data_IF_295153704971
#
_entry.id   IF_295153704971
#
_cell.length_a   1.000
_cell.length_b   1.000
_cell.length_c   1.000
_cell.angle_alpha   90.00
_cell.angle_beta   90.00
_cell.angle_gamma   90.00
#
_symmetry.space_group_name_H-M   'P 1'
#
loop_
_entity.id
_entity.type
_entity.pdbx_description
1 polymer ?
#
# COMPACT_ATOMS: atom_id res chain seq x y z
N UNK A 1 17.27 -19.03 -4.28
CA UNK A 1 17.75 -17.44 -4.08
C UNK A 1 16.05 -16.79 -3.66
N UNK A 2 15.89 -16.88 -2.38
CA UNK A 2 14.41 -15.92 -2.40
C UNK A 2 14.43 -14.60 -3.04
N UNK A 3 13.34 -14.58 -3.69
CA UNK A 3 12.94 -13.63 -4.64
C UNK A 3 11.46 -13.09 -4.16
N UNK A 4 11.58 -12.04 -4.12
CA UNK A 4 10.07 -10.89 -3.90
C UNK A 4 9.24 -10.58 -5.29
N UNK A 5 8.13 -11.66 -5.20
CA UNK A 5 7.19 -11.24 -6.27
C UNK A 5 6.44 -9.63 -5.26
N UNK A 6 6.19 -9.04 -6.85
CA UNK A 6 5.54 -7.95 -6.37
C UNK A 6 4.70 -7.39 -7.23
N UNK A 7 2.92 -7.61 -6.67
CA UNK A 7 1.94 -7.53 -6.79
C UNK A 7 1.25 -6.10 -6.72
N UNK A 8 1.00 -5.63 -7.65
CA UNK A 8 0.27 -4.06 -8.20
C UNK A 8 -0.87 -4.22 -8.53
N UNK A 9 -1.69 -3.33 -7.61
CA UNK A 9 -3.08 -3.42 -8.17
C UNK A 9 -3.42 -2.06 -8.64
N UNK A 10 -3.79 -2.11 -10.00
CA UNK A 10 -3.92 -0.43 -10.90
C UNK A 10 -5.18 -0.78 -10.95
N UNK A 11 -6.00 0.53 -11.21
CA UNK A 11 -7.76 1.28 -11.74
C UNK A 11 -7.26 1.89 -12.26
N UNK A 12 -6.64 2.79 -13.27
CA UNK A 12 -7.22 3.90 -13.97
C UNK A 12 -6.02 5.52 -13.09
N UNK A 13 -4.71 4.93 -13.31
CA UNK A 13 -4.07 5.65 -13.05
C UNK A 13 -2.33 5.46 -13.64
N UNK A 14 -2.84 5.50 -14.66
CA UNK A 14 -1.37 5.61 -15.48
C UNK A 14 -0.09 6.24 -15.12
N UNK A 15 0.27 7.77 -14.87
CA UNK A 15 1.21 7.86 -14.28
C UNK A 15 1.51 7.20 -12.91
N UNK A 16 0.44 7.03 -11.88
CA UNK A 16 0.94 6.66 -10.70
C UNK A 16 1.23 5.16 -11.11
N UNK A 17 1.16 4.19 -11.75
CA UNK A 17 1.05 2.77 -12.16
C UNK A 17 2.71 2.83 -12.62
N UNK A 18 3.00 3.45 -13.60
CA UNK A 18 4.22 4.24 -14.38
C UNK A 18 5.35 4.27 -13.11
N UNK A 19 5.23 5.14 -12.13
CA UNK A 19 6.11 5.82 -10.98
C UNK A 19 6.11 4.48 -9.75
N UNK A 20 4.89 3.98 -9.73
CA UNK A 20 4.90 2.30 -8.69
C UNK A 20 5.70 1.55 -9.58
N UNK A 21 5.84 1.01 -10.73
CA UNK A 21 6.53 0.18 -11.31
C UNK A 21 7.98 0.11 -11.45
N UNK A 22 8.38 1.12 -11.96
CA UNK A 22 9.85 2.22 -12.21
C UNK A 22 10.58 2.12 -10.49
N UNK A 23 9.69 2.68 -10.13
CA UNK A 23 10.67 2.82 -8.20
C UNK A 23 11.14 1.71 -7.92
N UNK A 24 10.15 0.14 -8.30
CA UNK A 24 10.54 -1.12 -8.00
C UNK A 24 11.42 -1.37 -9.08
N UNK A 25 11.54 -1.08 -10.28
CA UNK A 25 12.74 -1.72 -11.09
C UNK A 25 14.32 -1.00 -10.87
N UNK A 26 14.05 0.20 -10.09
CA UNK A 26 14.87 0.84 -9.80
C UNK A 26 15.78 0.38 -8.41
N UNK A 27 14.75 0.34 -7.59
CA UNK A 27 15.35 -0.23 -6.12
C UNK A 27 15.15 -1.47 -5.37
N UNK A 28 14.21 -2.59 -6.76
CA UNK A 28 14.21 -4.03 -6.00
C UNK A 28 14.77 -4.41 -7.99
N UNK A 29 15.76 -4.32 -8.83
CA UNK A 29 16.00 -4.80 -9.50
C UNK A 29 15.78 -6.10 -9.83
N UNK A 30 15.82 -7.05 -8.59
CA UNK A 30 15.34 -8.59 -8.73
C UNK A 30 14.31 -9.30 -8.33
N UNK A 31 13.27 -7.93 -8.69
CA UNK A 31 11.98 -8.40 -8.09
C UNK A 31 10.88 -8.76 -9.44
N UNK A 32 10.62 -9.89 -9.18
CA UNK A 32 9.02 -10.35 -10.46
C UNK A 32 7.63 -9.87 -10.24
N UNK A 33 8.27 -8.97 -11.33
CA UNK A 33 6.85 -7.49 -10.87
C UNK A 33 5.64 -8.50 -11.58
N UNK A 34 4.16 -8.55 -11.08
CA UNK A 34 2.77 -8.46 -11.63
C UNK A 34 1.72 -7.40 -11.35
N UNK A 35 1.21 -7.42 -12.20
CA UNK A 35 0.07 -5.79 -12.68
C UNK A 35 -0.97 -6.98 -12.68
N UNK A 36 -2.50 -6.20 -11.54
CA UNK A 36 -3.64 -7.16 -11.87
C UNK A 36 -4.28 -5.60 -11.56
N UNK A 37 -4.54 -5.47 -13.55
CA UNK A 37 -5.10 -4.46 -13.71
C UNK A 37 -6.97 -4.80 -13.50
N UNK A 38 -7.22 -3.57 -13.40
CA UNK A 38 -9.32 -3.68 -12.42
C UNK A 38 -9.87 -3.59 -13.95
N UNK A 39 -9.35 -3.44 -15.01
CA UNK A 39 -9.80 -3.49 -15.97
C UNK A 39 -10.38 -1.69 -16.44
N UNK A 40 -8.72 -1.17 -16.38
CA UNK A 40 -8.25 0.00 -16.93
C UNK A 40 -9.39 0.52 -18.08
N UNK A 41 -10.01 1.76 -18.49
CA UNK A 41 -10.38 2.53 -19.39
C UNK A 41 -9.50 3.83 -19.43
N UNK A 42 -8.53 4.16 -19.31
CA UNK A 42 -8.24 5.50 -18.83
C UNK A 42 -7.03 5.29 -20.57
N UNK A 43 -6.95 6.06 -21.25
CA UNK A 43 -6.11 5.97 -22.09
C UNK A 43 -4.40 5.76 -22.20
N UNK A 44 -4.13 6.75 -20.44
CA UNK A 44 -2.97 6.33 -20.29
C UNK A 44 -2.32 5.79 -19.49
N UNK A 45 -3.45 5.18 -18.84
CA UNK A 45 -3.28 3.33 -18.12
C UNK A 45 -3.10 2.41 -19.09
N UNK A 46 -3.69 2.36 -19.77
CA UNK A 46 -3.84 1.61 -21.10
C UNK A 46 -2.25 1.32 -21.73
N UNK A 47 -2.07 2.77 -22.16
CA UNK A 47 -0.49 3.06 -22.99
C UNK A 47 0.60 2.66 -22.56
N UNK A 48 0.29 2.69 -20.33
CA UNK A 48 1.28 2.48 -20.11
C UNK A 48 1.48 0.59 -19.60
N UNK A 49 0.54 0.02 -19.52
CA UNK A 49 0.20 -1.30 -19.44
C UNK A 49 0.51 -1.59 -20.75
N UNK A 50 0.70 -1.60 -21.94
CA UNK A 50 1.26 -2.04 -23.35
C UNK A 50 2.58 -1.96 -23.25
N UNK A 51 3.24 -0.62 -22.87
CA UNK A 51 4.68 -0.65 -22.13
C UNK A 51 5.06 -1.14 -21.04
N UNK A 52 4.53 -2.06 -20.80
CA UNK A 52 4.85 -2.11 -19.15
C UNK A 52 4.76 -3.87 -19.51
N UNK A 53 3.81 -4.34 -20.58
CA UNK A 53 3.72 -5.81 -20.81
C UNK A 53 5.11 -6.43 -21.62
N UNK A 54 6.25 -6.10 -21.83
CA UNK A 54 8.06 -5.87 -22.39
C UNK A 54 8.45 -6.97 -20.93
N UNK A 55 8.10 -6.04 -19.98
CA UNK A 55 9.65 -6.32 -18.32
C UNK A 55 8.11 -6.84 -17.51
N UNK A 56 6.79 -6.95 -17.30
CA UNK A 56 6.16 -7.31 -16.59
C UNK A 56 5.15 -7.86 -16.93
N UNK A 57 4.71 -9.04 -15.89
CA UNK A 57 3.49 -9.56 -16.26
C UNK A 57 2.86 -9.08 -15.64
N UNK A 58 1.36 -9.07 -16.84
CA UNK A 58 0.08 -8.42 -16.71
C UNK A 58 -0.90 -9.46 -16.47
N UNK A 59 -1.62 -9.85 -15.73
CA UNK A 59 -2.67 -10.70 -15.35
C UNK A 59 -4.06 -10.26 -16.00
N UNK A 60 -4.49 -10.77 -16.56
CA UNK A 60 -5.85 -10.13 -17.55
C UNK A 60 -6.81 -11.08 -16.97
N UNK A 61 -8.19 -9.63 -16.83
CA UNK A 61 -9.82 -10.01 -16.28
C UNK A 61 -9.63 -11.60 -16.38
N UNK A 62 -9.52 -12.08 -17.82
CA UNK A 62 -10.19 -13.35 -18.36
C UNK A 62 -9.52 -14.11 -17.13
N UNK A 63 -8.01 -14.48 -17.16
CA UNK A 63 -7.48 -15.60 -16.20
C UNK A 63 -7.52 -15.66 -14.45
N UNK A 64 -8.64 -14.74 -14.33
CA UNK A 64 -9.43 -14.12 -12.49
C UNK A 64 -11.00 -14.51 -12.84
N UNK A 65 -11.11 -14.50 -13.93
CA UNK A 65 -12.61 -15.31 -14.07
C UNK A 65 -13.48 -13.99 -13.72
N UNK A 66 -13.30 -12.63 -13.99
CA UNK A 66 -13.89 -11.39 -14.30
C UNK A 66 -14.19 -10.65 -15.59
N UNK A 67 -15.26 -10.57 -15.99
CA UNK A 67 -15.56 -9.86 -17.03
C UNK A 67 -16.09 -7.84 -16.46
N UNK A 68 -16.41 -7.51 -15.74
CA UNK A 68 -15.89 -6.43 -14.82
C UNK A 68 -15.16 -6.27 -13.51
N UNK A 69 -14.97 -4.76 -13.72
CA UNK A 69 -14.35 -4.55 -11.83
C UNK A 69 -14.68 -5.12 -11.05
N UNK A 70 -13.25 -6.34 -10.76
CA UNK A 70 -13.82 -7.37 -9.37
C UNK A 70 -13.14 -6.57 -8.10
N UNK A 71 -12.94 -5.56 -8.09
CA UNK A 71 -12.46 -4.41 -7.01
C UNK A 71 -10.82 -5.31 -6.40
N UNK A 72 -10.39 -4.10 -5.61
CA UNK A 72 -8.81 -4.58 -5.07
C UNK A 72 -8.98 -5.71 -4.46
N UNK A 73 -9.97 -6.55 -3.20
CA UNK A 73 -9.81 -7.41 -2.73
C UNK A 73 -10.39 -8.54 -3.64
N UNK A 74 -10.80 -9.09 -5.03
CA UNK A 74 -11.09 -9.82 -5.27
C UNK A 74 -9.43 -10.03 -6.09
N UNK A 75 -9.18 -8.93 -6.87
CA UNK A 75 -7.51 -9.35 -7.84
C UNK A 75 -6.78 -10.01 -6.13
N UNK A 76 -6.73 -9.20 -5.08
CA UNK A 76 -5.95 -9.75 -4.10
C UNK A 76 -6.24 -11.34 -3.81
N UNK A 77 -7.13 -11.83 -3.99
CA UNK A 77 -7.47 -13.18 -3.67
C UNK A 77 -7.08 -14.09 -5.12
N UNK A 78 -7.35 -13.37 -6.44
CA UNK A 78 -7.10 -14.04 -7.41
C UNK A 78 -5.34 -14.24 -7.35
N UNK A 79 -4.27 -13.25 -7.00
CA UNK A 79 -3.17 -13.21 -6.74
C UNK A 79 -2.72 -13.81 -6.24
N UNK A 80 -3.70 -14.18 -4.70
CA UNK A 80 -3.39 -15.28 -3.50
C UNK A 80 -2.98 -16.98 -4.32
N UNK A 81 -3.99 -17.30 -4.82
CA UNK A 81 -4.93 -18.33 -6.40
C UNK A 81 -3.65 -18.91 -6.81
N UNK A 82 -3.23 -17.28 -8.11
CA UNK A 82 -2.46 -17.73 -9.07
C UNK A 82 -0.87 -17.90 -8.48
N UNK A 83 -0.63 -17.39 -7.60
CA UNK A 83 1.22 -17.20 -6.90
C UNK A 83 1.20 -18.06 -5.63
N UNK A 84 0.27 -19.01 -5.28
CA UNK A 84 0.55 -19.43 -4.00
C UNK A 84 1.56 -20.59 -4.13
N UNK A 85 2.31 -20.83 -5.11
CA UNK A 85 3.50 -21.34 -4.97
C UNK A 85 5.10 -20.59 -4.65
N UNK A 86 4.54 -18.75 -4.76
CA UNK A 86 5.84 -18.21 -3.86
C UNK A 86 6.08 -18.27 -3.00
N UNK A 87 7.54 -18.10 -3.20
CA UNK A 87 8.51 -17.84 -1.52
C UNK A 87 8.01 -16.52 -0.45
N UNK A 88 7.39 -15.44 -1.20
CA UNK A 88 7.23 -14.32 -0.66
C UNK A 88 6.60 -13.37 -1.90
N UNK A 89 5.54 -12.80 -1.48
CA UNK A 89 4.67 -11.67 -2.16
C UNK A 89 4.84 -10.35 -1.73
N UNK A 90 4.77 -9.47 -1.79
CA UNK A 90 4.46 -8.22 -1.68
C UNK A 90 3.03 -7.45 -2.75
N UNK A 91 1.88 -7.05 -1.40
CA UNK A 91 0.88 -6.31 -2.44
C UNK A 91 1.36 -4.85 -2.21
N UNK A 92 1.48 -4.18 -3.17
CA UNK A 92 0.98 -2.93 -3.71
C UNK A 92 -0.13 -2.37 -4.05
N UNK A 93 -0.30 -0.83 -4.38
CA UNK A 93 -1.15 -0.20 -5.30
C UNK A 93 -0.46 0.80 -5.96
N UNK A 94 -1.00 1.14 -7.20
CA UNK A 94 -0.82 2.08 -8.29
C UNK A 94 -0.16 3.33 -7.65
N UNK A 95 -0.84 3.83 -6.39
CA UNK A 95 -0.17 4.94 -5.97
C UNK A 95 0.95 4.85 -5.07
N UNK A 96 1.25 3.70 -4.59
CA UNK A 96 2.56 3.24 -3.61
C UNK A 96 3.72 3.42 -4.53
N UNK A 97 4.82 3.99 -3.51
CA UNK A 97 6.26 4.37 -4.28
C UNK A 97 6.75 3.39 -3.62
N UNK A 98 8.03 2.57 -4.43
CA UNK A 98 9.34 2.35 -3.40
C UNK A 98 10.55 3.24 -3.48
N UNK A 99 10.79 3.54 -2.19
CA UNK A 99 11.25 4.86 -1.74
C UNK A 99 13.22 4.82 -1.55
N UNK A 100 13.51 3.46 -1.15
CA UNK A 100 14.59 3.29 -1.11
C UNK A 100 15.17 1.57 -1.98
N UNK A 101 16.20 1.34 -2.22
CA UNK A 101 16.91 -0.14 -2.41
C UNK A 101 16.93 -1.05 -1.20
N UNK A 102 16.61 -2.02 -1.76
CA UNK A 102 16.07 -3.19 -0.64
C UNK A 102 16.91 -4.29 -1.38
N UNK A 103 17.84 -4.91 -0.09
CA UNK A 103 18.92 -5.63 -0.60
C UNK A 103 18.43 -7.00 -0.38
N UNK A 104 18.91 -8.09 -1.13
CA UNK A 104 18.78 -10.09 -1.39
C UNK A 104 18.89 -10.03 0.06
N UNK A 105 19.70 -9.57 1.35
CA UNK A 105 20.08 -9.84 2.57
C UNK A 105 18.49 -9.49 3.12
N UNK A 106 17.89 -7.97 3.22
CA UNK A 106 16.62 -7.61 3.32
C UNK A 106 15.43 -8.39 3.34
N UNK A 107 15.42 -8.69 2.14
CA UNK A 107 14.08 -9.80 1.13
C UNK A 107 14.80 -11.37 1.96
N UNK A 108 15.71 -11.77 2.30
CA UNK A 108 15.68 -13.02 3.27
C UNK A 108 15.40 -12.87 4.82
N UNK A 109 15.62 -11.92 4.89
CA UNK A 109 15.44 -11.51 6.37
C UNK A 109 13.64 -11.26 6.60
N UNK A 110 12.80 -10.91 5.55
CA UNK A 110 11.78 -11.08 5.59
C UNK A 110 11.01 -12.30 5.42
N UNK A 111 11.98 -13.07 4.33
CA UNK A 111 11.20 -14.50 4.54
C UNK A 111 11.28 -15.09 5.54
N UNK A 112 12.62 -15.26 6.34
CA UNK A 112 12.64 -15.58 7.47
C UNK A 112 11.70 -15.55 9.02
N UNK A 113 11.34 -14.13 9.44
CA UNK A 113 11.28 -14.08 9.97
C UNK A 113 9.24 -14.35 9.63
N UNK A 114 8.83 -14.23 8.33
CA UNK A 114 7.49 -14.96 7.86
C UNK A 114 7.61 -15.87 8.13
N UNK A 115 8.70 -16.83 7.89
CA UNK A 115 8.65 -18.55 8.00
C UNK A 115 8.92 -19.11 9.55
N UNK A 116 9.42 -18.11 10.79
CA UNK A 116 9.59 -18.77 11.89
C UNK A 116 8.70 -17.94 13.10
N UNK A 117 7.95 -17.03 12.63
CA UNK A 117 7.08 -16.62 13.34
C UNK A 117 5.60 -17.11 13.71
N UNK A 118 5.55 -17.73 14.34
CA UNK A 118 3.75 -18.24 14.09
C UNK A 118 2.56 -16.90 14.22
N UNK A 119 3.21 -16.19 15.09
CA UNK A 119 2.53 -14.98 15.12
C UNK A 119 2.33 -13.48 14.25
N UNK A 120 2.91 -13.81 12.92
CA UNK A 120 3.46 -12.95 12.21
C UNK A 120 2.61 -13.53 10.67
N UNK A 121 1.43 -13.08 10.43
CA UNK A 121 0.98 -13.53 9.32
C UNK A 121 1.61 -12.41 8.05
N UNK A 122 1.78 -11.03 8.72
CA UNK A 122 1.60 -10.31 7.58
C UNK A 122 3.09 -8.54 7.92
N UNK A 123 3.81 -8.21 7.27
CA UNK A 123 5.00 -7.49 7.40
C UNK A 123 4.65 -6.34 6.91
N UNK A 124 4.46 -4.90 7.32
CA UNK A 124 4.44 -3.58 6.89
C UNK A 124 5.30 -2.93 6.06
N UNK A 125 5.31 -2.78 4.91
CA UNK A 125 6.70 -1.78 4.11
C UNK A 125 6.65 -0.53 4.35
N UNK A 126 5.54 -0.01 4.64
CA UNK A 126 5.56 1.54 4.18
C UNK A 126 6.07 2.43 5.84
N UNK A 127 6.45 3.28 5.35
CA UNK A 127 6.69 4.78 6.61
C UNK A 127 5.35 4.65 7.04
N UNK A 128 5.25 5.16 8.43
CA UNK A 128 4.00 5.41 9.34
C UNK A 128 3.45 6.80 8.72
N UNK A 129 2.65 7.41 8.27
CA UNK A 129 2.07 8.94 7.85
C UNK A 129 1.61 9.39 9.49
N UNK A 130 2.38 10.64 9.08
CA UNK A 130 2.54 11.57 10.03
C UNK A 130 1.26 12.27 10.81
N UNK A 131 0.01 12.37 10.27
CA UNK A 131 -1.62 12.51 10.59
C UNK A 131 -1.87 11.04 11.60
N UNK A 132 -1.49 9.96 11.27
CA UNK A 132 -1.85 9.07 11.99
C UNK A 132 -1.06 8.92 12.95
N UNK A 133 0.05 9.65 13.62
CA UNK A 133 0.87 9.51 14.66
C UNK A 133 -0.07 10.70 16.05
N UNK A 134 -0.46 11.48 15.06
CA UNK A 134 -1.87 12.53 15.49
C UNK A 134 -3.17 12.21 16.37
N UNK A 135 -3.40 11.03 15.84
CA UNK A 135 -4.69 10.73 16.12
C UNK A 135 -4.63 9.02 16.99
N UNK A 136 -3.76 8.92 16.97
CA UNK A 136 -3.29 7.32 17.68
C UNK A 136 -2.20 7.45 18.71
N UNK A 137 -1.83 6.86 19.47
CA UNK A 137 -1.24 6.73 20.23
C UNK A 137 -0.12 5.16 19.51
N UNK A 138 0.83 5.79 18.76
CA UNK A 138 1.50 4.50 17.83
C UNK A 138 2.58 4.33 19.40
N UNK A 139 2.91 3.43 20.21
CA UNK A 139 3.35 2.90 21.56
C UNK A 139 4.01 1.96 20.48
N UNK A 140 5.36 1.54 20.07
CA UNK A 140 6.04 0.32 19.95
C UNK A 140 6.14 -0.26 20.85
N UNK A 141 6.02 -1.65 20.51
CA UNK A 141 6.46 -2.99 21.36
C UNK A 141 7.22 -3.67 20.96
N UNK A 142 8.89 -3.03 21.36
CA UNK A 142 9.78 -3.57 21.22
C UNK A 142 9.68 -5.14 21.20
N UNK A 143 9.75 -5.01 19.85
CA UNK A 143 10.07 -6.09 19.56
C UNK A 143 11.49 -6.94 19.88
N UNK A 144 11.98 -8.25 19.31
CA UNK A 144 13.55 -8.66 19.63
C UNK A 144 13.98 -7.62 18.35
N UNK A 145 15.29 -7.57 18.79
CA UNK A 145 16.52 -6.52 17.65
C UNK A 145 16.57 -7.48 16.45
N UNK A 146 15.41 -7.52 15.40
CA UNK A 146 15.31 -7.84 14.52
C UNK A 146 14.85 -7.17 13.36
N UNK A 147 15.33 -5.42 13.57
CA UNK A 147 14.87 -4.31 11.87
C UNK A 147 13.12 -4.71 11.91
N UNK A 148 12.52 -5.13 13.05
CA UNK A 148 10.77 -5.18 13.09
C UNK A 148 10.44 -4.22 14.20
N UNK A 149 9.27 -3.75 14.44
CA UNK A 149 8.24 -3.67 15.47
C UNK A 149 7.22 -3.82 15.17
N UNK A 150 6.15 -3.88 16.50
CA UNK A 150 4.73 -3.84 16.57
C UNK A 150 4.12 -2.77 17.00
N UNK A 151 2.60 -2.57 16.83
CA UNK A 151 2.22 -1.55 17.24
C UNK A 151 1.24 -1.85 18.50
N UNK A 152 0.84 -1.30 19.22
CA UNK A 152 0.25 -1.79 20.71
C UNK A 152 -1.26 -1.66 19.90
N UNK A 153 -2.19 -2.94 19.81
CA UNK A 153 -3.38 -3.12 19.47
C UNK A 153 -4.79 -2.32 21.04
N UNK A 154 -4.98 -1.14 19.79
CA UNK A 154 -5.83 0.11 21.07
C UNK A 154 -7.10 -0.28 20.58
N UNK A 155 -7.64 -1.59 19.93
CA UNK A 155 -8.82 -1.83 20.10
C UNK A 155 -9.73 -1.18 18.95
N UNK A 156 -9.04 -0.40 18.14
CA UNK A 156 -9.93 1.03 17.18
C UNK A 156 -9.68 0.78 15.81
N UNK A 157 -8.95 -0.60 15.35
CA UNK A 157 -8.78 -0.14 14.10
C UNK A 157 -7.62 -1.28 12.78
N UNK A 158 -8.78 -1.08 11.94
CA UNK A 158 -6.96 -1.86 10.89
C UNK A 158 -5.92 -1.30 11.02
N UNK A 159 -4.88 -1.69 10.49
CA UNK A 159 -3.58 -1.49 10.73
C UNK A 159 -3.26 -2.14 11.53
N UNK A 160 -3.27 -2.70 12.75
CA UNK A 160 -2.77 -3.79 13.55
C UNK A 160 -2.78 -5.02 13.39
N UNK A 161 -2.82 -6.18 12.73
CA UNK A 161 -3.06 -6.92 12.30
C UNK A 161 -2.83 -7.38 10.54
N UNK A 162 -3.84 -6.30 9.81
CA UNK A 162 -3.42 -6.11 8.78
C UNK A 162 -3.43 -4.40 8.11
N UNK A 163 -3.01 -4.33 7.04
CA UNK A 163 -2.84 -3.44 5.83
C UNK A 163 -3.01 -4.01 4.59
N UNK A 164 -3.63 -3.15 3.49
CA UNK A 164 -3.83 -3.74 2.25
C UNK A 164 -2.36 -3.62 1.68
N UNK A 165 -1.37 -2.95 1.92
CA UNK A 165 0.04 -2.84 1.69
C UNK A 165 0.91 -3.76 2.49
N UNK A 166 1.24 -5.08 2.00
CA UNK A 166 1.84 -5.94 3.01
C UNK A 166 2.37 -6.80 2.23
N UNK A 167 3.80 -7.20 2.68
CA UNK A 167 4.12 -8.44 2.58
C UNK A 167 3.88 -9.57 3.44
N UNK A 168 3.95 -10.84 3.00
CA UNK A 168 3.52 -12.33 2.91
C UNK A 168 3.80 -13.40 2.73
N UNK A 169 3.98 -14.48 3.37
CA UNK A 169 4.11 -15.79 2.70
C UNK A 169 2.46 -16.78 2.01
N UNK A 170 2.51 -16.53 0.36
CA UNK A 170 1.09 -17.22 0.02
C UNK A 170 1.00 -18.42 1.24
N UNK A 171 1.54 -19.61 0.95
CA UNK A 171 1.24 -20.80 0.93
C UNK A 171 1.48 -20.83 3.08
N UNK A 172 1.69 -19.93 3.79
CA UNK A 172 1.35 -19.86 4.79
C UNK A 172 -0.09 -19.40 5.13
N UNK A 173 -0.85 -18.20 3.97
CA UNK A 173 -1.94 -18.07 4.07
C UNK A 173 -2.91 -18.94 3.67
N UNK A 174 -2.89 -19.46 2.40
CA UNK A 174 -3.80 -20.80 2.12
C UNK A 174 -4.05 -21.75 3.66
N UNK A 175 -2.83 -21.82 4.26
CA UNK A 175 -2.56 -23.40 5.13
C UNK A 175 -3.49 -22.68 6.02
N UNK A 176 -3.33 -21.47 6.68
CA UNK A 176 -4.22 -20.70 7.50
C UNK A 176 -6.02 -20.86 7.30
N UNK A 177 -6.15 -20.68 6.25
CA UNK A 177 -7.54 -20.80 5.43
C UNK A 177 -7.67 -19.67 4.96
N UNK A 178 -6.86 -18.34 5.16
CA UNK A 178 -7.09 -17.12 4.87
C UNK A 178 -7.60 -16.73 3.71
N UNK A 179 -8.50 -15.56 2.96
CA UNK A 179 -9.06 -14.82 2.19
C UNK A 179 -9.62 -13.20 2.57
N UNK A 180 -9.18 -12.32 1.29
CA UNK A 180 -9.46 -10.76 1.42
C UNK A 180 -10.57 -10.81 1.15
N UNK A 181 -11.25 -10.12 2.80
CA UNK A 181 -12.97 -10.06 2.55
C UNK A 181 -12.97 -8.34 2.04
N UNK A 182 -13.96 -7.66 1.35
CA UNK A 182 -14.50 -6.48 0.96
C UNK A 182 -13.86 -5.24 2.05
N UNK A 183 -13.21 -5.90 3.03
CA UNK A 183 -12.83 -4.35 3.36
C UNK A 183 -11.88 -4.21 4.94
N UNK A 184 -10.71 -3.62 4.41
CA UNK A 184 -9.39 -3.55 5.59
C UNK A 184 -9.76 -3.90 6.84
N UNK A 185 -11.06 -3.68 7.84
CA UNK A 185 -11.22 -3.82 8.63
C UNK A 185 -12.03 -5.18 9.16
N UNK A 186 -12.03 -5.70 8.07
CA UNK A 186 -12.62 -6.96 8.39
C UNK A 186 -11.49 -8.25 8.30
N UNK A 187 -10.59 -7.48 7.12
CA UNK A 187 -8.92 -8.63 7.39
C UNK A 187 -8.25 -8.69 8.47
N UNK A 188 -8.19 -7.11 9.07
CA UNK A 188 -7.72 -7.01 10.12
C UNK A 188 -8.15 -7.94 11.45
N UNK A 189 -9.70 -8.03 11.11
CA UNK A 189 -10.44 -8.99 12.43
C UNK A 189 -9.58 -9.90 12.27
N UNK A 190 -9.68 -10.79 11.06
CA UNK A 190 -9.29 -12.04 10.28
C UNK A 190 -7.87 -12.35 11.04
N UNK A 191 -7.00 -11.11 10.70
CA UNK A 191 -5.31 -11.57 10.20
C UNK A 191 -5.55 -11.50 11.91
N UNK A 192 -6.05 -10.88 12.65
CA UNK A 192 -6.23 -11.07 14.49
C UNK A 192 -6.60 -12.79 14.56
N UNK A 193 -7.27 -12.79 14.47
CA UNK A 193 -7.75 -14.55 14.99
C UNK A 193 -6.78 -15.30 14.51
N UNK A 194 -6.17 -15.18 12.77
CA UNK A 194 -5.80 -16.46 12.63
C UNK A 194 -3.89 -16.42 12.83
N UNK A 195 -3.50 -14.91 13.13
CA UNK A 195 -2.11 -14.38 13.14
C UNK A 195 -1.62 -13.52 14.21
N UNK A 196 -2.22 -12.84 14.60
CA UNK A 196 -1.76 -11.85 15.49
C UNK A 196 -1.53 -10.58 14.73
N UNK A 197 -0.64 -9.71 15.79
CA UNK A 197 0.36 -8.22 15.00
C UNK A 197 0.81 -8.66 13.79
N UNK A 198 0.81 -7.72 13.05
CA UNK A 198 1.51 -7.31 12.17
C UNK A 198 2.61 -6.91 12.65
N UNK A 199 4.12 -7.05 11.83
CA UNK A 199 5.43 -6.64 11.99
C UNK A 199 5.57 -5.51 11.38
N UNK A 200 6.38 -4.51 11.76
CA UNK A 200 6.13 -3.00 11.08
C UNK A 200 8.09 -3.16 10.75
N UNK A 201 8.44 -2.93 9.39
CA UNK A 201 9.83 -2.48 9.60
C UNK A 201 10.08 -1.15 10.61
N UNK A 202 11.28 -1.47 10.73
CA UNK A 202 12.53 0.39 11.16
C UNK A 202 12.69 0.57 10.39
N UNK A 203 12.86 0.26 9.33
CA UNK A 203 13.32 0.78 8.08
C UNK A 203 12.39 0.40 6.93
N UNK A 204 11.47 0.81 6.61
CA UNK A 204 10.40 0.93 5.38
C UNK A 204 11.03 0.92 4.18
N UNK A 205 10.39 0.71 3.16
CA UNK A 205 10.87 0.54 1.75
C UNK A 205 9.80 1.21 0.52
N UNK A 206 8.83 1.21 1.01
CA UNK A 206 7.61 1.76 0.77
C UNK A 206 6.65 3.10 1.23
N UNK A 207 6.18 3.53 0.43
CA UNK A 207 5.15 4.44 0.71
C UNK A 207 3.72 5.09 -0.10
N UNK A 208 2.60 5.18 0.59
CA UNK A 208 1.54 5.78 -0.43
C UNK A 208 2.07 7.53 -0.66
N UNK A 209 1.99 7.49 -2.18
CA UNK A 209 1.77 9.32 -2.62
C UNK A 209 1.24 10.12 -2.00
N UNK A 210 1.95 11.14 -1.54
CA UNK A 210 0.51 12.21 -0.62
C UNK A 210 -0.28 12.54 -1.84
N UNK A 211 -1.87 13.02 -1.27
CA UNK A 211 -2.46 13.83 -1.93
C UNK A 211 -2.79 13.41 -2.90
N UNK A 212 -3.38 12.08 -3.11
CA UNK A 212 -3.91 11.64 -4.69
C UNK A 212 -5.37 12.08 -4.58
N UNK A 213 -6.06 11.78 -5.64
CA UNK A 213 -7.27 11.55 -5.99
C UNK A 213 -8.12 10.39 -5.52
N UNK A 214 -8.89 10.64 -4.76
CA UNK A 214 -9.82 9.57 -4.00
C UNK A 214 -10.96 9.02 -4.91
N UNK A 215 -10.81 9.43 -6.26
CA UNK A 215 -11.53 8.75 -7.65
C UNK A 215 -11.15 8.42 -8.64
N UNK A 216 -11.41 7.48 -9.47
CA UNK A 216 -10.41 6.96 -10.90
C UNK A 216 -11.93 7.30 -11.76
N UNK A 217 -11.77 7.66 -12.23
CA UNK A 217 -12.84 7.91 -13.72
C UNK A 217 -14.30 8.38 -12.97
N UNK A 218 -14.51 8.08 -12.15
CA UNK A 218 -15.61 8.38 -11.61
C UNK A 218 -16.30 10.20 -11.06
N UNK A 219 -17.94 10.67 -11.48
CA UNK A 219 -18.16 11.65 -11.25
C UNK A 219 -17.53 12.03 -9.77
N UNK A 220 -16.85 13.02 -9.69
CA UNK A 220 -16.92 13.58 -7.95
C UNK A 220 -17.90 14.70 -7.64
N UNK A 221 -18.17 14.56 -6.16
CA UNK A 221 -19.24 15.29 -5.99
C UNK A 221 -18.60 16.46 -5.70
N UNK A 222 -19.22 17.68 -5.38
CA UNK A 222 -19.23 18.92 -5.32
C UNK A 222 -17.86 19.01 -4.22
N UNK A 223 -18.41 19.03 -2.93
CA UNK A 223 -17.76 18.71 -1.80
C UNK A 223 -16.00 18.19 -1.90
N UNK A 224 -15.93 16.42 -3.15
CA UNK A 224 -14.94 16.50 -2.52
C UNK A 224 -14.00 17.27 -3.97
N UNK A 225 -14.34 17.41 -5.24
CA UNK A 225 -13.98 18.85 -5.79
C UNK A 225 -12.98 19.74 -5.03
N UNK A 226 -14.06 20.36 -4.46
CA UNK A 226 -13.47 21.57 -3.63
C UNK A 226 -12.29 21.53 -2.85
N UNK A 227 -12.58 19.87 -1.96
CA UNK A 227 -11.89 19.34 -0.80
C UNK A 227 -10.32 18.86 -2.07
N UNK A 228 -10.42 18.74 -2.53
CA UNK A 228 -9.12 18.38 -4.31
C UNK A 228 -8.21 19.73 -4.23
N UNK A 229 -9.16 20.75 -4.76
CA UNK A 229 -8.66 22.04 -4.67
C UNK A 229 -7.62 22.46 -3.56
N UNK A 230 -8.38 22.60 -2.65
CA UNK A 230 -8.21 23.12 -1.26
C UNK A 230 -6.59 22.23 -1.12
N UNK A 231 -6.58 21.06 -0.82
CA UNK A 231 -5.48 20.18 -0.82
C UNK A 231 -4.26 19.98 -1.82
N UNK A 232 -4.43 20.83 -2.87
CA UNK A 232 -4.02 20.87 -4.18
C UNK A 232 -3.45 19.42 -4.74
N UNK A 233 -4.80 18.25 -4.68
CA UNK A 233 -4.34 17.00 -5.18
C UNK A 233 -3.85 16.96 -6.79
N UNK A 234 -2.72 16.43 -6.43
CA UNK A 234 -2.00 16.26 -7.69
C UNK A 234 -1.22 14.95 -7.54
N UNK A 235 -0.17 14.61 -8.23
CA UNK A 235 1.07 13.79 -8.79
C UNK A 235 2.44 14.57 -7.82
N UNK A 236 2.65 13.94 -7.01
CA UNK A 236 3.85 14.10 -6.12
C UNK A 236 4.74 12.89 -6.15
N UNK A 237 5.26 12.22 -6.67
CA UNK A 237 6.34 11.38 -6.65
C UNK A 237 7.72 11.60 -5.54
N UNK A 238 7.87 10.73 -4.74
CA UNK A 238 9.37 11.26 -3.89
C UNK A 238 10.11 10.90 -4.38
N UNK A 239 11.47 11.55 -3.96
CA UNK A 239 12.95 11.48 -4.40
C UNK A 239 13.28 10.19 -3.75
N UNK A 240 14.34 9.13 -4.32
CA UNK A 240 14.69 7.85 -3.64
C UNK A 240 15.44 8.33 -2.70
N UNK A 241 15.61 8.02 -1.53
CA UNK A 241 16.99 7.91 -0.40
C UNK A 241 18.11 7.47 -0.97
N UNK A 242 19.01 8.53 -0.90
CA UNK A 242 20.35 8.06 -0.89
C UNK A 242 21.11 7.00 0.32
N UNK A 243 22.10 6.86 -0.26
CA UNK A 243 23.02 5.59 0.73
C UNK A 243 22.63 6.03 1.97
N UNK A 244 23.74 7.72 2.02
CA UNK A 244 23.60 8.09 3.38
C UNK A 244 22.48 8.35 4.16
N UNK A 245 21.10 8.77 3.45
CA UNK A 245 20.17 9.10 4.19
C UNK A 245 19.38 7.29 4.86
N UNK A 246 20.18 6.80 4.28
CA UNK A 246 19.49 5.11 4.50
C UNK A 246 20.16 4.82 5.23
N UNK A 247 21.72 5.08 5.48
CA UNK A 247 22.68 4.66 6.93
C UNK A 247 22.48 5.49 7.75
N UNK A 248 21.92 6.91 7.76
CA UNK A 248 21.40 7.75 8.77
C UNK A 248 20.31 6.95 9.25
N UNK A 249 19.15 6.92 8.43
CA UNK A 249 17.84 5.87 8.90
C UNK A 249 18.51 4.83 10.31
N UNK A 250 19.19 3.78 9.84
CA UNK A 250 19.24 2.47 10.19
C UNK A 250 20.53 3.06 11.94
N UNK A 251 21.22 4.06 11.97
CA UNK A 251 21.85 4.76 13.23
C UNK A 251 20.71 5.00 14.12
N UNK A 252 19.33 5.58 13.57
CA UNK A 252 18.94 6.21 14.41
C UNK A 252 18.38 5.32 15.61
N UNK A 253 17.80 5.76 16.99
CA UNK A 253 17.46 5.82 18.10
C UNK A 253 16.44 4.62 17.90
N UNK A 254 16.33 3.24 18.84
CA UNK A 254 15.67 2.27 18.09
C UNK A 254 14.32 2.42 18.65
N UNK A 255 13.89 3.87 19.06
CA UNK A 255 12.40 3.87 19.25
C UNK A 255 11.98 4.79 18.23
N UNK A 256 12.61 5.93 17.89
CA UNK A 256 11.95 6.98 16.83
C UNK A 256 11.32 6.07 15.83
N UNK A 257 9.87 6.03 15.67
CA UNK A 257 9.17 5.57 14.77
C UNK A 257 9.43 6.18 12.99
N UNK A 258 9.63 5.53 12.34
CA UNK A 258 9.88 5.86 10.41
C UNK A 258 8.70 6.30 10.42
N UNK A 259 8.53 8.28 10.08
CA UNK A 259 7.87 8.71 9.89
C UNK A 259 7.71 9.17 8.50
N UNK A 260 6.63 8.85 7.46
CA UNK A 260 7.25 8.96 6.22
C UNK A 260 7.52 11.01 6.31
N UNK A 261 7.13 11.65 6.75
CA UNK A 261 7.20 13.57 6.74
C UNK A 261 8.47 13.37 7.24
N UNK A 262 9.01 12.61 8.07
CA UNK A 262 10.29 12.48 8.67
C UNK A 262 11.66 12.58 7.64
N UNK A 263 11.34 11.43 6.70
CA UNK A 263 12.61 11.19 5.83
C UNK A 263 12.27 10.99 4.34
N UNK A 264 11.08 11.27 3.32
CA UNK A 264 10.81 11.59 2.18
C UNK A 264 10.30 12.98 2.25
N UNK A 265 11.04 13.44 0.52
CA UNK A 265 10.77 14.53 0.40
C UNK A 265 10.42 14.08 -1.20
N UNK A 266 8.67 14.84 -1.46
CA UNK A 266 8.63 14.99 -2.63
C UNK A 266 9.04 15.54 -4.08
N UNK A 267 9.11 15.27 -4.92
CA UNK A 267 10.19 16.20 -5.86
C UNK A 267 8.96 17.42 -6.35
N UNK A 268 9.66 18.19 -7.18
CA UNK A 268 8.76 19.69 -7.22
C UNK A 268 7.30 19.95 -7.32
N UNK A 269 7.11 20.84 -6.22
CA UNK A 269 5.65 21.64 -5.82
C UNK A 269 5.10 20.53 -4.66
N UNK A 270 6.15 20.40 -4.17
CA UNK A 270 5.81 19.35 -2.65
C UNK A 270 4.34 19.91 -1.83
N UNK A 271 3.21 19.37 -1.55
CA UNK A 271 2.18 19.89 -0.93
C UNK A 271 2.76 19.96 0.56
N UNK A 272 2.76 20.92 1.45
CA UNK A 272 2.44 21.07 2.49
C UNK A 272 2.36 20.02 3.63
N UNK A 273 3.54 19.24 4.58
CA UNK A 273 3.35 18.39 5.62
C UNK A 273 2.59 18.97 6.85
N UNK A 274 1.80 17.98 7.56
CA UNK A 274 1.98 16.66 7.17
C UNK A 274 0.91 16.22 6.27
N UNK A 275 1.27 15.44 5.08
CA UNK A 275 0.55 14.79 4.07
C UNK A 275 -0.59 14.60 4.70
N UNK A 276 -1.79 14.40 3.41
CA UNK A 276 -3.08 13.62 3.58
C UNK A 276 -3.28 12.71 2.55
N UNK A 277 -3.69 11.74 2.57
CA UNK A 277 -3.56 10.24 1.71
C UNK A 277 -5.51 10.30 1.13
N UNK A 278 -6.06 11.27 1.99
CA UNK A 278 -8.08 11.38 1.78
C UNK A 278 -7.81 12.51 1.69
N UNK A 279 -8.27 13.41 0.29
CA UNK A 279 -8.82 14.92 0.40
C UNK A 279 -9.82 15.43 1.68
N UNK A 280 -10.64 14.97 2.14
CA UNK A 280 -11.74 15.07 3.05
C UNK A 280 -11.26 14.99 4.34
N UNK A 281 -9.54 14.72 4.55
CA UNK A 281 -9.13 14.85 5.79
C UNK A 281 -8.79 16.14 6.54
N UNK A 282 -9.94 16.01 7.47
CA UNK A 282 -9.50 17.43 8.67
C UNK A 282 -10.59 18.47 7.87
N UNK A 283 -11.24 18.18 6.96
CA UNK A 283 -12.21 19.33 5.97
C UNK A 283 -14.08 19.17 6.22
N UNK A 284 -14.25 18.93 7.79
CA UNK A 284 -15.43 18.61 8.24
C UNK A 284 -16.89 18.94 7.14
N UNK A 285 -16.88 20.48 6.80
CA UNK A 285 -17.77 20.74 6.06
C UNK A 285 -17.50 20.41 4.88
N UNK A 286 -17.15 20.23 4.14
CA UNK A 286 -16.66 19.40 2.66
C UNK A 286 -16.94 18.10 2.51
N UNK A 287 -16.68 17.00 3.42
CA UNK A 287 -17.08 16.21 3.69
C UNK A 287 -18.32 15.76 4.27
N UNK A 288 -19.54 16.61 4.95
CA UNK A 288 -21.12 16.63 5.55
C UNK A 288 -21.22 17.13 3.67
N UNK A 289 -20.97 17.96 2.99
CA UNK A 289 -21.63 17.99 1.40
C UNK A 289 -21.14 17.15 0.83
N UNK A 290 -19.91 16.22 0.66
CA UNK A 290 -19.86 15.34 0.51
C UNK A 290 -20.90 14.31 0.47
N UNK A 291 -21.14 13.74 1.39
CA UNK A 291 -21.85 12.73 2.53
C UNK A 291 -23.38 13.13 1.84
N UNK A 292 -24.07 14.20 2.12
CA UNK A 292 -25.27 14.34 0.99
C UNK A 292 -24.80 14.74 0.07
N UNK A 293 -24.51 14.57 -1.11
CA UNK A 293 -24.48 14.78 -2.42
C UNK A 293 -24.24 13.36 -2.95
N UNK A 294 -23.72 12.44 -1.92
CA UNK A 294 -23.54 10.96 -2.21
C UNK A 294 -24.54 10.38 -1.94
N UNK A 295 -25.60 10.42 -0.49
CA UNK A 295 -26.84 10.08 -0.36
C UNK A 295 -28.05 10.33 -1.05
N UNK A 296 -27.90 11.89 -1.99
CA UNK A 296 -28.96 12.08 -2.77
C UNK A 296 -28.96 11.46 -3.98
N UNK A 297 -27.81 10.96 -4.54
CA UNK A 297 -27.48 10.32 -5.86
C UNK A 297 -27.70 8.51 -5.89
N UNK A 298 -27.46 8.72 -4.71
CA UNK A 298 -28.04 7.12 -4.42
C UNK A 298 -29.74 6.70 -4.20
N UNK A 299 -30.11 8.00 -3.72
CA UNK A 299 -31.41 7.77 -3.72
C UNK A 299 -32.24 7.81 -5.44
N UNK A 300 -31.75 8.86 -6.18
CA UNK A 300 -32.27 9.17 -7.63
C UNK A 300 -31.79 7.47 -8.41
N UNK A 301 -31.09 6.63 -8.20
CA UNK A 301 -30.59 5.62 -8.80
C UNK A 301 -31.31 4.47 -8.39
N UNK A 302 -32.35 4.23 -7.43
CA UNK A 302 -33.23 3.48 -6.82
C UNK A 302 -34.64 3.89 -7.53
#
# INVERSE_FOLDING_TARGET
MTILTVCIFSFNRGAYLRNCVESIRTCIPDADIIIFDDNSDDPETLAYLDEAARYCRIVEPTEIGTIKHGGLYHNMNAALDLLRDRSLLCFLQDDTQVVRPVSSSEIKELDHLLGRSPGSGFVHPCFIRGIDLRKRSVTPLAGPATGFFYRQDTGQSAGIHYSDLVVFKPGRLIAAGWRFHQSEPANDRQAKELFGMMAYMWLPFAMWLPEVSAYRGKKKTLGLRLAEKKKRVGFYPFRILSDDEIEGAREQEPHRLPVAEDFLECTPGSPPKPWTYNPLTGLRLLKNLNNIEVAFRRWFKR
#
